data_IF_142177841871
#
_entry.id   IF_142177841871
#
_cell.length_a   1.000
_cell.length_b   1.000
_cell.length_c   1.000
_cell.angle_alpha   90.00
_cell.angle_beta   90.00
_cell.angle_gamma   90.00
#
_symmetry.space_group_name_H-M   'P 1'
#
loop_
_entity.id
_entity.type
_entity.pdbx_description
1 polymer ?
#
# COMPACT_ATOMS: atom_id res chain seq x y z
N UNK A 1 7.48 17.10 -7.36
CA UNK A 1 8.44 17.28 -6.03
C UNK A 1 8.80 15.84 -6.07
N UNK A 2 10.51 15.89 -6.38
CA UNK A 2 11.26 14.54 -6.19
C UNK A 2 10.96 13.87 -4.82
N UNK A 3 10.76 13.16 -4.26
CA UNK A 3 10.06 12.01 -3.14
C UNK A 3 11.91 11.59 -2.79
N UNK A 4 12.83 12.12 -1.86
CA UNK A 4 14.17 11.79 -1.55
C UNK A 4 14.32 10.49 -1.22
N UNK A 5 15.31 9.62 -2.17
CA UNK A 5 15.60 7.79 -1.96
C UNK A 5 15.31 7.63 -0.33
N UNK A 6 15.97 8.46 0.75
CA UNK A 6 16.11 8.67 1.49
C UNK A 6 14.96 8.30 2.63
N UNK A 7 13.63 8.80 2.02
CA UNK A 7 12.50 8.47 2.66
C UNK A 7 11.83 7.19 1.99
N UNK A 8 12.37 6.88 0.69
CA UNK A 8 12.21 5.46 0.34
C UNK A 8 12.15 4.13 0.78
N UNK A 9 14.22 4.53 0.99
CA UNK A 9 15.09 3.52 1.25
C UNK A 9 15.27 3.40 2.64
N UNK A 10 15.52 4.15 3.53
CA UNK A 10 16.22 4.39 4.66
C UNK A 10 15.18 5.31 5.62
N UNK A 11 14.06 5.52 5.30
CA UNK A 11 12.93 5.65 6.61
C UNK A 11 12.58 5.34 6.60
N UNK A 12 11.89 4.73 7.81
CA UNK A 12 10.81 4.67 8.30
C UNK A 12 9.98 5.56 8.04
N UNK A 13 9.71 5.01 6.36
CA UNK A 13 8.76 6.50 5.58
C UNK A 13 7.36 6.58 6.52
N UNK A 14 7.12 7.61 6.68
CA UNK A 14 6.71 8.34 7.54
C UNK A 14 5.10 7.83 7.07
N UNK A 15 3.70 7.56 7.75
CA UNK A 15 2.52 7.26 7.32
C UNK A 15 2.12 8.41 6.18
N UNK A 16 2.71 9.48 6.33
CA UNK A 16 2.36 10.57 5.31
C UNK A 16 3.21 10.70 4.43
N UNK A 17 4.09 9.80 3.82
CA UNK A 17 4.47 9.71 2.51
C UNK A 17 4.40 8.49 1.66
N UNK A 18 4.10 6.97 2.61
CA UNK A 18 3.56 6.27 2.29
C UNK A 18 2.23 6.52 1.23
N UNK A 19 0.98 8.15 1.92
CA UNK A 19 -0.12 8.14 1.88
C UNK A 19 0.03 8.87 0.14
N UNK A 20 1.07 9.19 -0.31
CA UNK A 20 1.48 9.87 -1.45
C UNK A 20 1.20 8.93 -3.02
N UNK A 21 1.48 7.70 -2.78
CA UNK A 21 1.35 6.91 -3.43
C UNK A 21 0.05 6.28 -3.59
N UNK A 22 -0.57 6.39 -2.74
CA UNK A 22 -2.20 5.68 -2.28
C UNK A 22 -2.99 7.26 -2.76
N UNK A 23 -2.57 7.92 -2.68
CA UNK A 23 -3.22 9.22 -3.18
C UNK A 23 -3.79 9.75 -4.39
N UNK A 24 -2.30 8.85 -4.86
CA UNK A 24 -2.31 9.05 -6.79
C UNK A 24 -3.29 8.54 -7.17
N UNK A 25 -3.46 7.09 -6.49
CA UNK A 25 -4.17 5.89 -6.86
C UNK A 25 -4.93 6.45 -6.89
N UNK A 26 -5.96 6.68 -5.58
CA UNK A 26 -7.33 7.37 -5.80
C UNK A 26 -7.48 8.07 -6.41
N UNK A 27 -6.50 9.09 -7.10
CA UNK A 27 -6.64 10.29 -7.86
C UNK A 27 -7.38 9.83 -9.22
N UNK A 28 -6.52 8.82 -9.67
CA UNK A 28 -6.71 7.79 -10.86
C UNK A 28 -7.88 7.04 -10.72
N UNK A 29 -8.57 6.73 -9.72
CA UNK A 29 -9.38 5.70 -9.90
C UNK A 29 -10.99 6.50 -9.82
N UNK A 30 -10.80 8.19 -9.00
CA UNK A 30 -11.75 9.35 -9.39
C UNK A 30 -12.15 9.29 -10.61
N UNK A 31 -11.11 9.66 -11.17
CA UNK A 31 -10.82 9.99 -12.73
C UNK A 31 -11.52 9.28 -13.89
N UNK A 32 -11.19 7.96 -13.29
CA UNK A 32 -11.33 6.70 -14.11
C UNK A 32 -12.89 6.24 -13.51
N UNK A 33 -13.59 5.98 -12.63
CA UNK A 33 -15.05 6.46 -12.11
C UNK A 33 -15.70 7.70 -12.64
N UNK A 34 -15.35 9.12 -13.26
CA UNK A 34 -16.35 9.42 -13.95
C UNK A 34 -16.43 9.54 -15.16
N UNK A 35 -15.18 8.85 -16.00
CA UNK A 35 -14.89 8.65 -17.14
C UNK A 35 -15.76 7.98 -17.63
N UNK A 36 -15.77 6.51 -16.73
CA UNK A 36 -17.30 5.31 -17.12
C UNK A 36 -18.26 6.31 -17.00
N UNK A 37 -18.93 7.03 -15.85
CA UNK A 37 -20.04 7.99 -15.76
C UNK A 37 -20.43 8.77 -17.00
N UNK A 38 -19.37 9.05 -17.88
CA UNK A 38 -19.70 9.88 -19.03
C UNK A 38 -19.92 9.00 -20.12
N UNK A 39 -19.14 7.30 -20.19
CA UNK A 39 -19.59 6.41 -21.27
C UNK A 39 -21.20 6.02 -20.92
N UNK A 40 -21.40 5.72 -19.91
CA UNK A 40 -23.03 5.52 -19.61
C UNK A 40 -23.54 6.49 -19.86
N UNK A 41 -23.62 7.86 -19.65
CA UNK A 41 -24.22 9.23 -19.45
C UNK A 41 -24.48 9.00 -21.43
N UNK A 42 -23.36 8.78 -22.14
CA UNK A 42 -23.38 8.94 -23.04
C UNK A 42 -24.40 7.69 -24.16
N UNK A 43 -24.56 6.55 -23.26
CA UNK A 43 -24.91 5.26 -23.92
C UNK A 43 -26.44 5.52 -23.11
N UNK A 44 -26.62 6.24 -21.82
CA UNK A 44 -28.45 6.72 -22.05
C UNK A 44 -28.80 7.60 -23.01
N UNK A 45 -28.09 8.50 -23.88
CA UNK A 45 -29.24 9.70 -24.56
C UNK A 45 -28.79 8.95 -25.68
N UNK A 46 -28.11 7.63 -26.37
CA UNK A 46 -28.43 6.99 -27.38
C UNK A 46 -29.15 6.18 -27.43
N UNK A 47 -30.06 5.49 -25.89
CA UNK A 47 -30.84 4.59 -25.49
C UNK A 47 -30.36 3.24 -25.66
N UNK A 48 -29.55 3.16 -25.43
CA UNK A 48 -28.31 1.73 -25.01
C UNK A 48 -28.61 1.12 -23.81
N UNK A 49 -28.45 1.96 -23.06
CA UNK A 49 -28.69 2.18 -21.47
C UNK A 49 -29.93 3.26 -21.26
N UNK A 50 -31.36 2.15 -20.20
CA UNK A 50 -32.95 2.18 -20.29
C UNK A 50 -32.54 3.51 -18.57
N UNK A 51 -32.18 4.51 -18.29
CA UNK A 51 -32.60 5.05 -17.20
C UNK A 51 -33.15 6.66 -17.58
N UNK A 52 -34.36 7.01 -16.40
CA UNK A 52 -34.58 8.50 -16.55
C UNK A 52 -33.63 9.13 -16.91
N UNK A 53 -33.53 10.07 -18.42
CA UNK A 53 -32.72 10.96 -18.71
C UNK A 53 -32.55 12.31 -17.83
N UNK A 54 -33.58 12.98 -17.39
CA UNK A 54 -33.34 13.98 -16.17
C UNK A 54 -32.39 13.90 -14.70
N UNK A 55 -33.09 12.68 -14.32
CA UNK A 55 -31.94 12.47 -12.87
C UNK A 55 -30.93 12.00 -13.56
N UNK A 56 -30.65 11.18 -14.42
CA UNK A 56 -29.05 11.02 -14.99
C UNK A 56 -28.38 12.33 -15.35
N UNK A 57 -28.75 12.70 -15.87
CA UNK A 57 -28.19 14.58 -16.86
C UNK A 57 -27.85 14.98 -15.18
N UNK A 58 -28.49 15.38 -14.34
CA UNK A 58 -28.32 16.37 -12.69
C UNK A 58 -27.23 15.30 -12.14
N UNK A 59 -27.19 14.00 -11.88
CA UNK A 59 -26.39 13.63 -11.27
C UNK A 59 -25.33 13.58 -12.14
N UNK A 60 -24.76 13.32 -13.17
CA UNK A 60 -23.69 13.43 -13.70
C UNK A 60 -23.19 15.13 -13.63
N UNK A 61 -23.94 16.13 -13.68
CA UNK A 61 -23.43 17.20 -13.59
C UNK A 61 -23.37 17.79 -12.43
N UNK A 62 -23.69 17.13 -11.12
CA UNK A 62 -22.91 17.09 -10.19
C UNK A 62 -21.90 16.90 -9.93
N UNK A 63 -21.92 15.16 -10.00
CA UNK A 63 -20.33 14.65 -10.04
C UNK A 63 -19.14 15.42 -10.48
N UNK A 64 -19.54 15.95 -12.23
CA UNK A 64 -18.84 16.95 -13.05
C UNK A 64 -18.50 17.86 -12.38
N UNK A 65 -18.94 18.68 -11.58
CA UNK A 65 -19.18 19.61 -10.73
C UNK A 65 -18.40 19.07 -9.26
N UNK A 66 -18.68 18.45 -8.53
CA UNK A 66 -17.43 17.95 -7.80
C UNK A 66 -16.02 17.41 -8.28
N UNK A 67 -16.05 16.62 -9.25
CA UNK A 67 -14.47 16.61 -9.74
C UNK A 67 -13.72 17.94 -9.78
N UNK A 68 -14.76 18.60 -10.51
CA UNK A 68 -13.63 19.91 -11.53
C UNK A 68 -13.15 20.37 -9.75
N UNK A 69 -14.14 20.95 -8.77
CA UNK A 69 -13.42 21.87 -7.59
C UNK A 69 -12.40 20.57 -7.19
N UNK A 70 -12.35 19.06 -6.85
CA UNK A 70 -11.41 18.22 -5.99
C UNK A 70 -10.03 18.44 -7.68
N UNK A 71 -10.28 18.03 -8.40
CA UNK A 71 -9.23 18.51 -9.21
C UNK A 71 -8.27 20.04 -9.01
N UNK A 72 -9.16 21.16 -8.59
CA UNK A 72 -8.56 22.56 -8.04
C UNK A 72 -8.15 22.17 -6.80
N UNK A 73 -8.16 21.29 -6.12
CA UNK A 73 -7.66 21.10 -4.20
C UNK A 73 -6.96 20.52 -4.35
N UNK A 74 -6.96 19.22 -5.11
CA UNK A 74 -5.39 18.50 -5.34
C UNK A 74 -4.28 19.31 -5.84
N UNK A 75 -4.39 19.78 -6.78
CA UNK A 75 -3.49 21.23 -7.64
C UNK A 75 -3.01 21.60 -6.11
N UNK A 76 -3.94 22.38 -5.33
CA UNK A 76 -3.88 23.28 -4.28
C UNK A 76 -2.97 22.72 -3.38
N UNK A 77 -3.80 21.57 -3.07
CA UNK A 77 -2.96 20.66 -1.54
C UNK A 77 -1.28 19.96 -1.90
N UNK A 78 -1.55 19.50 -2.78
CA UNK A 78 -0.62 18.06 -3.64
C UNK A 78 -0.87 16.62 -2.83
N UNK A 79 -0.16 16.00 -2.96
CA UNK A 79 -0.26 14.49 -3.06
C UNK A 79 0.46 14.19 -1.61
N UNK A 80 1.44 14.82 -1.31
CA UNK A 80 2.11 14.98 -0.12
C UNK A 80 1.24 15.75 1.16
N UNK A 81 -0.05 16.30 0.92
CA UNK A 81 -0.52 16.78 2.00
C UNK A 81 -1.45 15.51 2.69
N UNK A 82 -1.51 15.44 4.40
CA UNK A 82 -2.03 14.92 5.04
C UNK A 82 -3.65 15.03 4.95
N UNK A 83 -4.37 15.97 4.64
CA UNK A 83 -5.96 16.24 3.90
C UNK A 83 -6.24 15.80 2.60
N UNK A 84 -5.23 15.53 1.65
CA UNK A 84 -5.73 14.93 0.51
C UNK A 84 -6.44 13.76 0.59
N UNK A 85 -6.10 12.82 1.34
CA UNK A 85 -6.36 11.84 1.00
C UNK A 85 -8.00 11.65 1.83
N UNK A 86 -8.43 12.73 2.22
CA UNK A 86 -9.83 13.09 2.85
C UNK A 86 -10.45 13.46 2.34
N UNK A 87 -10.12 14.77 1.39
CA UNK A 87 -10.72 15.40 0.63
C UNK A 87 -10.64 14.19 -1.23
N UNK A 88 -10.13 13.24 -0.96
CA UNK A 88 -10.07 12.33 -2.40
C UNK A 88 -11.00 11.20 -1.61
N UNK A 89 -11.08 10.68 -0.57
CA UNK A 89 -12.03 9.97 -0.63
C UNK A 89 -13.47 10.27 -0.44
N UNK A 90 -13.59 11.54 0.07
CA UNK A 90 -14.86 12.03 0.66
C UNK A 90 -15.48 12.63 -0.80
N UNK A 91 -14.83 13.10 -2.05
CA UNK A 91 -14.96 13.02 -3.73
C UNK A 91 -15.63 11.99 -4.09
N UNK A 92 -14.58 10.57 -3.93
CA UNK A 92 -15.29 9.31 -4.24
C UNK A 92 -16.22 8.82 -3.54
N UNK A 93 -16.45 9.16 -2.82
CA UNK A 93 -17.91 8.62 -1.61
C UNK A 93 -19.29 9.77 -1.73
N UNK A 94 -18.72 10.48 -2.52
CA UNK A 94 -19.98 11.96 -3.09
C UNK A 94 -19.97 11.71 -4.28
N UNK A 95 -19.14 11.24 -5.57
CA UNK A 95 -19.58 10.49 -7.00
C UNK A 95 -20.29 8.83 -6.62
N UNK A 96 -19.86 8.02 -5.65
CA UNK A 96 -20.92 6.99 -5.94
C UNK A 96 -22.42 7.03 -5.25
N UNK A 97 -22.15 8.14 -4.28
CA UNK A 97 -23.67 8.55 -3.83
C UNK A 97 -24.30 8.78 -4.77
N UNK A 98 -24.25 9.76 -5.49
CA UNK A 98 -25.03 10.39 -6.85
C UNK A 98 -24.75 9.71 -7.93
N UNK A 99 -24.17 8.50 -8.06
CA UNK A 99 -24.15 7.07 -9.04
C UNK A 99 -25.68 6.16 -8.83
N UNK A 100 -25.82 5.71 -7.03
CA UNK A 100 -26.55 5.14 -5.89
C UNK A 100 -27.97 5.50 -6.42
N UNK A 101 -28.54 7.26 -6.52
CA UNK A 101 -29.65 7.66 -6.16
C UNK A 101 -30.46 7.75 -7.72
N UNK A 102 -29.01 7.74 -8.67
CA UNK A 102 -29.76 7.83 -10.07
C UNK A 102 -30.27 5.99 -10.22
N UNK A 103 -28.85 5.15 -10.34
CA UNK A 103 -28.88 4.16 -10.43
C UNK A 103 -29.45 2.92 -9.15
N UNK A 104 -29.44 3.42 -8.21
CA UNK A 104 -29.91 2.75 -6.66
C UNK A 104 -29.68 1.12 -6.78
N UNK A 105 -30.47 0.08 -7.69
CA UNK A 105 -29.88 -1.51 -7.41
C UNK A 105 -28.49 -2.05 -7.65
N UNK A 106 -28.16 -1.43 -8.74
CA UNK A 106 -26.91 -1.88 -9.80
C UNK A 106 -26.32 -1.14 -9.24
N UNK A 107 -25.78 -0.13 -8.46
CA UNK A 107 -25.06 0.42 -7.82
C UNK A 107 -24.70 -0.17 -6.90
N UNK A 108 -25.51 -0.64 -5.61
CA UNK A 108 -25.10 -1.07 -4.63
C UNK A 108 -24.04 -1.64 -4.03
N UNK A 109 -23.57 -2.29 -4.58
CA UNK A 109 -22.04 -2.71 -4.13
C UNK A 109 -21.02 -2.02 -4.46
N UNK A 110 -21.14 -0.65 -5.14
CA UNK A 110 -20.18 0.23 -5.26
C UNK A 110 -20.32 1.09 -3.57
N UNK A 111 -21.01 1.02 -3.16
CA UNK A 111 -21.10 2.12 -1.81
C UNK A 111 -20.16 1.33 -0.38
N UNK A 112 -19.68 0.29 -1.05
CA UNK A 112 -18.56 -0.20 -0.11
C UNK A 112 -17.01 0.03 -0.58
N UNK A 113 -16.92 0.16 -2.07
CA UNK A 113 -15.76 0.74 -2.82
C UNK A 113 -14.47 1.99 -1.34
N UNK A 114 -15.44 3.00 -1.03
CA UNK A 114 -14.67 3.77 -0.10
C UNK A 114 -13.88 3.11 0.58
N UNK A 115 -15.04 2.40 1.44
CA UNK A 115 -13.91 1.20 2.60
C UNK A 115 -12.66 0.75 1.82
N UNK A 116 -13.08 -0.18 1.40
CA UNK A 116 -12.07 -0.92 0.48
C UNK A 116 -10.84 -0.21 -0.10
N UNK A 117 -10.89 1.04 -0.52
CA UNK A 117 -10.10 2.27 -0.82
C UNK A 117 -9.44 2.47 0.14
N UNK A 118 -10.25 2.51 1.50
CA UNK A 118 -9.33 3.44 2.68
C UNK A 118 -8.57 2.09 3.44
N UNK A 119 -8.75 1.07 3.20
CA UNK A 119 -7.54 -0.11 3.79
C UNK A 119 -6.55 0.19 2.87
N UNK A 120 -6.18 0.50 2.16
CA UNK A 120 -4.74 1.03 1.19
C UNK A 120 -3.77 1.54 2.28
N UNK A 121 -4.68 2.79 3.46
CA UNK A 121 -3.67 3.29 3.65
C UNK A 121 -3.49 3.00 5.38
N UNK A 122 -2.78 3.34 6.35
CA UNK A 122 -2.15 2.28 7.87
C UNK A 122 -3.04 3.88 8.37
N UNK A 123 -3.90 4.30 8.15
CA UNK A 123 -4.23 5.75 9.61
C UNK A 123 -5.71 4.95 10.02
N UNK A 124 -5.64 4.59 11.12
CA UNK A 124 -6.94 3.79 11.53
C UNK A 124 -8.22 5.22 11.63
N UNK A 125 -7.43 6.18 11.67
CA UNK A 125 -8.32 7.35 11.97
C UNK A 125 -9.43 7.61 10.94
N UNK A 126 -8.20 7.63 9.55
CA UNK A 126 -8.76 7.45 8.42
C UNK A 126 -9.49 6.64 7.74
N UNK A 127 -9.05 5.40 8.57
CA UNK A 127 -10.67 4.07 8.32
C UNK A 127 -11.91 4.75 8.78
N UNK A 128 -11.84 5.02 10.12
CA UNK A 128 -13.03 5.38 10.99
C UNK A 128 -13.42 6.41 9.88
N UNK A 129 -12.94 7.38 9.60
CA UNK A 129 -13.84 8.84 9.08
C UNK A 129 -14.57 8.07 7.77
N UNK A 130 -14.03 7.20 6.52
CA UNK A 130 -14.30 6.85 5.57
C UNK A 130 -15.45 5.82 5.91
N UNK A 131 -15.74 5.04 7.44
CA UNK A 131 -16.83 4.31 7.26
C UNK A 131 -17.78 5.19 7.87
N UNK A 132 -17.87 6.33 8.80
CA UNK A 132 -18.28 7.07 8.94
C UNK A 132 -19.30 8.00 7.40
N UNK A 133 -18.34 8.26 6.62
CA UNK A 133 -19.18 9.20 5.41
C UNK A 133 -19.80 7.68 4.55
N UNK A 134 -19.13 6.44 4.57
CA UNK A 134 -19.75 5.56 4.27
C UNK A 134 -21.16 5.31 4.56
N UNK A 135 -21.07 5.13 5.89
CA UNK A 135 -22.74 5.03 6.30
C UNK A 135 -23.17 6.12 5.70
N UNK A 136 -23.13 7.30 5.69
CA UNK A 136 -23.74 8.56 5.84
C UNK A 136 -24.12 8.57 4.42
N UNK A 137 -23.48 8.02 3.11
CA UNK A 137 -23.59 7.68 2.19
C UNK A 137 -24.40 6.85 1.55
N UNK A 138 -24.65 5.89 1.95
CA UNK A 138 -25.96 4.86 2.01
C UNK A 138 -26.88 5.11 2.33
N UNK A 139 -27.11 5.80 3.47
CA UNK A 139 -28.22 6.53 4.32
C UNK A 139 -28.95 7.75 3.48
N UNK A 140 -28.18 8.36 2.84
CA UNK A 140 -28.29 9.56 1.67
C UNK A 140 -28.90 8.95 0.38
N UNK A 141 -27.76 7.95 -0.20
CA UNK A 141 -28.34 7.64 -1.28
C UNK A 141 -29.66 6.77 -1.20
N UNK A 142 -29.84 5.74 0.11
CA UNK A 142 -31.23 5.13 0.07
C UNK A 142 -32.47 5.89 0.17
N UNK A 143 -32.49 6.95 1.23
CA UNK A 143 -33.34 8.06 0.97
C UNK A 143 -33.55 8.75 0.25
N UNK A 144 -32.59 9.72 -0.59
CA UNK A 144 -32.56 10.25 -2.03
C UNK A 144 -33.05 9.32 -3.25
N UNK A 145 -32.51 7.88 -3.02
CA UNK A 145 -32.89 7.16 -4.18
C UNK A 145 -34.44 6.70 -4.13
N UNK A 146 -34.79 6.83 -2.82
CA UNK A 146 -36.61 7.08 -2.62
C UNK A 146 -37.20 8.01 -2.98
N UNK A 147 -36.71 9.05 -2.86
CA UNK A 147 -37.72 10.07 -2.68
C UNK A 147 -37.56 11.06 -4.11
N UNK A 148 -36.31 10.62 -4.42
CA UNK A 148 -35.82 11.73 -5.77
C UNK A 148 -35.31 10.97 -6.78
N UNK A 149 -35.59 9.64 -6.85
CA UNK A 149 -34.79 8.90 -8.26
C UNK A 149 -35.62 7.92 -8.58
N UNK A 150 -35.29 7.01 -9.52
CA UNK A 150 -36.40 6.31 -10.47
C UNK A 150 -36.43 4.90 -9.67
N UNK A 151 -36.49 4.69 -8.49
CA UNK A 151 -36.99 3.86 -7.37
C UNK A 151 -37.44 2.66 -7.13
N UNK A 152 -38.66 2.87 -7.98
CA UNK A 152 -39.85 2.01 -7.87
C UNK A 152 -39.68 0.70 -8.12
N UNK A 153 -39.16 0.17 -9.33
CA UNK A 153 -38.71 -1.05 -9.62
C UNK A 153 -37.44 -1.80 -9.74
N UNK A 154 -36.98 -1.17 -8.62
CA UNK A 154 -35.28 -1.25 -8.58
C UNK A 154 -35.09 -1.80 -7.04
N UNK A 155 -36.37 -0.87 -5.97
CA UNK A 155 -35.68 -1.20 -4.56
C UNK A 155 -36.48 -2.53 -4.25
N UNK A 156 -36.99 -3.58 -4.87
CA UNK A 156 -38.24 -4.85 -4.52
C UNK A 156 -36.82 -5.60 -4.31
N UNK A 157 -36.42 -6.34 -3.71
CA UNK A 157 -36.57 -7.82 -3.30
C UNK A 157 -37.75 -8.42 -3.63
N UNK A 158 -37.38 -9.22 -5.08
CA UNK A 158 -38.32 -10.24 -5.18
C UNK A 158 -37.73 -11.49 -4.62
N UNK A 159 -38.67 -12.11 -3.40
CA UNK A 159 -38.56 -13.23 -2.29
C UNK A 159 -39.85 -13.51 -2.99
N UNK A 160 -39.75 -15.43 -2.79
CA UNK A 160 -40.72 -16.03 -3.13
C UNK A 160 -41.69 -15.73 -2.25
N UNK A 161 -42.19 -15.33 -1.52
CA UNK A 161 -43.19 -14.01 -0.53
C UNK A 161 -43.18 -13.26 -1.32
N UNK A 162 -42.47 -12.76 -1.91
CA UNK A 162 -42.78 -11.15 -2.36
C UNK A 162 -43.67 -11.63 -3.93
N UNK A 163 -43.19 -13.02 -5.06
CA UNK A 163 -43.46 -12.84 -5.71
C UNK A 163 -45.21 -13.84 -5.78
N UNK A 164 -45.39 -14.07 -4.66
CA UNK A 164 -47.15 -14.99 -4.16
C UNK A 164 -47.86 -13.93 -3.81
N UNK A 165 -47.34 -12.37 -3.69
CA UNK A 165 -48.49 -11.24 -2.94
C UNK A 165 -48.50 -10.15 -4.32
N UNK A 166 -47.50 -10.83 -5.18
CA UNK A 166 -48.35 -9.62 -6.63
C UNK A 166 -49.73 -9.89 -6.89
N UNK A 167 -50.39 -8.86 -6.83
CA UNK A 167 -51.72 -8.27 -7.25
C UNK A 167 -51.63 -8.63 -8.59
N UNK A 168 -53.04 -8.96 -9.08
CA UNK A 168 -53.10 -9.43 -10.59
C UNK A 168 -52.72 -7.86 -11.66
N UNK A 169 -52.38 -6.80 -11.03
CA UNK A 169 -52.03 -5.92 -11.83
C UNK A 169 -50.50 -5.64 -11.77
N UNK A 170 -49.67 -6.56 -11.58
CA UNK A 170 -48.09 -6.59 -11.41
C UNK A 170 -47.37 -5.71 -10.66
N UNK A 171 -48.05 -4.74 -9.55
CA UNK A 171 -48.11 -3.80 -8.36
C UNK A 171 -47.49 -4.64 -7.51
N UNK A 172 -46.26 -4.97 -7.21
CA UNK A 172 -45.43 -5.49 -6.40
C UNK A 172 -45.78 -5.09 -4.31
N UNK A 173 -46.40 -5.18 -3.77
CA UNK A 173 -45.96 -5.17 -2.23
C UNK A 173 -45.60 -3.24 -1.67
N UNK A 174 -45.68 -2.57 -3.10
CA UNK A 174 -45.41 -1.07 -2.71
C UNK A 174 -46.43 -0.54 -1.54
N UNK A 175 -47.24 -1.23 -0.88
CA UNK A 175 -48.31 -0.87 -0.22
C UNK A 175 -47.79 -0.69 1.31
N UNK A 176 -46.79 -2.22 1.53
CA UNK A 176 -45.98 -1.62 2.77
C UNK A 176 -44.88 -0.54 3.17
N UNK A 177 -44.09 -0.48 1.87
CA UNK A 177 -43.43 0.29 2.23
C UNK A 177 -43.88 1.83 2.20
N UNK A 178 -44.71 2.01 1.25
CA UNK A 178 -45.69 3.33 0.94
C UNK A 178 -46.68 3.59 2.52
N UNK A 179 -46.92 2.77 3.15
CA UNK A 179 -47.14 2.77 4.83
C UNK A 179 -46.33 3.27 6.05
N UNK A 180 -45.70 2.76 5.90
CA UNK A 180 -43.93 3.35 6.82
C UNK A 180 -42.69 2.99 5.80
N UNK A 181 -42.43 4.30 4.76
CA UNK A 181 -41.25 4.29 4.82
C UNK A 181 -39.92 4.41 5.32
N UNK A 182 -39.69 5.01 6.15
CA UNK A 182 -38.83 5.08 6.51
C UNK A 182 -38.58 4.02 7.76
N UNK A 183 -39.37 3.18 8.42
CA UNK A 183 -39.06 2.06 8.86
C UNK A 183 -38.69 0.67 7.69
N UNK A 184 -39.43 0.62 6.98
CA UNK A 184 -39.24 -0.31 5.74
C UNK A 184 -37.25 -0.33 4.89
N UNK A 185 -37.13 0.96 4.92
CA UNK A 185 -36.42 1.27 4.22
C UNK A 185 -34.85 1.08 5.26
N UNK A 186 -34.75 1.39 6.63
CA UNK A 186 -34.14 1.56 7.53
C UNK A 186 -33.65 -0.10 7.36
N UNK A 187 -34.34 -0.80 7.77
CA UNK A 187 -34.21 -2.26 8.22
C UNK A 187 -33.97 -3.18 6.79
N UNK A 188 -34.35 -2.95 6.04
CA UNK A 188 -34.32 -4.05 4.60
C UNK A 188 -33.18 -3.32 3.76
N UNK A 189 -32.48 -2.27 3.73
CA UNK A 189 -31.84 -1.73 2.82
C UNK A 189 -30.67 -1.18 3.23
N UNK A 190 -30.93 0.01 4.73
CA UNK A 190 -30.04 0.62 5.03
C UNK A 190 -29.03 -0.67 6.33
N UNK A 191 -29.94 -1.06 6.74
CA UNK A 191 -29.25 -1.63 7.50
C UNK A 191 -28.02 -3.23 7.17
N UNK A 192 -29.02 -3.66 6.76
CA UNK A 192 -28.28 -5.10 5.50
C UNK A 192 -26.64 -4.42 4.60
N UNK A 193 -26.86 -3.23 4.04
CA UNK A 193 -25.90 -2.85 3.43
C UNK A 193 -24.77 -1.92 4.17
N UNK A 194 -25.29 -1.21 5.62
CA UNK A 194 -24.20 -0.67 6.61
C UNK A 194 -23.50 -2.16 7.09
N UNK A 195 -24.00 -3.44 7.16
CA UNK A 195 -23.54 -4.41 7.85
C UNK A 195 -22.30 -4.86 6.96
N UNK A 196 -22.39 -5.11 5.38
CA UNK A 196 -22.14 -5.51 4.30
C UNK A 196 -20.93 -3.99 4.63
N UNK A 197 -20.92 -3.20 4.46
CA UNK A 197 -19.56 -2.07 4.58
C UNK A 197 -18.76 -2.58 5.84
N UNK A 198 -19.21 -2.79 6.91
CA UNK A 198 -18.77 -2.81 7.99
C UNK A 198 -18.01 -4.00 7.67
N UNK A 199 -18.19 -5.29 6.87
CA UNK A 199 -17.62 -6.14 6.94
C UNK A 199 -16.76 -6.48 5.99
N UNK A 200 -16.59 -5.35 5.06
CA UNK A 200 -15.92 -5.45 3.99
C UNK A 200 -14.36 -4.27 4.77
N UNK A 201 -14.62 -3.84 5.73
CA UNK A 201 -13.43 -3.21 6.47
C UNK A 201 -12.68 -4.22 6.99
N UNK A 202 -13.32 -5.34 7.94
CA UNK A 202 -12.89 -6.45 8.58
C UNK A 202 -12.25 -7.03 7.61
N UNK A 203 -12.72 -7.77 6.18
CA UNK A 203 -11.72 -7.92 5.43
C UNK A 203 -10.68 -7.47 4.70
N UNK A 204 -10.84 -6.33 4.19
CA UNK A 204 -9.59 -5.27 3.87
C UNK A 204 -8.76 -5.10 4.69
N UNK A 205 -8.60 -4.71 6.07
CA UNK A 205 -7.96 -5.12 7.11
C UNK A 205 -7.21 -6.38 7.17
N UNK A 206 -7.92 -7.46 7.21
CA UNK A 206 -6.78 -8.49 7.35
C UNK A 206 -6.50 -8.92 5.89
N UNK A 207 -6.67 -8.83 4.79
CA UNK A 207 -6.49 -9.14 3.17
C UNK A 207 -4.77 -8.11 3.28
N UNK A 208 -5.21 -6.87 3.51
CA UNK A 208 -3.55 -5.73 4.16
C UNK A 208 -2.56 -6.60 4.78
N UNK A 209 -3.09 -6.98 6.07
CA UNK A 209 -2.20 -7.75 6.76
C UNK A 209 -1.24 -9.14 6.57
N UNK A 210 -2.44 -9.76 5.68
CA UNK A 210 -1.66 -10.89 5.18
C UNK A 210 -0.74 -10.58 3.83
N UNK A 211 -0.74 -9.55 2.87
CA UNK A 211 -0.21 -9.31 2.47
C UNK A 211 1.00 -8.47 2.74
N UNK A 212 1.30 -7.73 3.94
CA UNK A 212 1.93 -7.21 4.56
C UNK A 212 3.45 -8.57 4.98
N UNK A 213 2.22 -8.88 5.63
CA UNK A 213 3.09 -10.61 6.21
C UNK A 213 3.72 -11.30 4.98
N UNK A 214 2.91 -11.81 3.95
CA UNK A 214 3.47 -11.97 2.64
C UNK A 214 4.71 -11.79 2.32
N UNK A 215 4.84 -10.44 2.28
CA UNK A 215 5.71 -9.33 1.38
C UNK A 215 7.23 -9.24 2.80
N UNK A 216 6.64 -9.42 3.81
CA UNK A 216 8.32 -9.54 4.86
C UNK A 216 8.89 -10.48 4.72
N UNK A 217 8.24 -12.00 4.42
CA UNK A 217 8.54 -13.32 4.56
C UNK A 217 9.29 -13.24 3.13
N UNK A 218 8.97 -12.50 2.23
CA UNK A 218 9.28 -12.13 0.53
C UNK A 218 10.76 -12.10 0.61
N UNK A 219 11.07 -10.76 1.15
CA UNK A 219 12.32 -9.91 0.79
C UNK A 219 12.77 -10.31 2.17
N UNK A 220 12.75 -10.83 3.73
CA UNK A 220 13.71 -10.90 4.65
C UNK A 220 14.19 -12.56 4.71
N UNK A 221 15.90 -12.47 4.78
CA UNK A 221 16.25 -13.43 5.34
C UNK A 221 15.92 -14.19 6.60
N UNK A 222 15.72 -15.93 7.34
CA UNK A 222 14.68 -15.95 7.90
C UNK A 222 15.69 -16.39 8.79
N UNK A 223 17.10 -16.72 8.42
CA UNK A 223 18.18 -16.56 9.79
C UNK A 223 18.53 -15.59 10.03
N UNK A 224 18.40 -14.09 9.75
CA UNK A 224 19.60 -13.28 9.99
C UNK A 224 18.20 -11.57 10.12
N UNK A 225 17.34 -12.01 9.71
CA UNK A 225 16.39 -10.53 9.80
C UNK A 225 16.58 -9.96 9.04
N UNK A 226 17.72 -9.61 8.28
CA UNK A 226 18.15 -8.83 7.26
C UNK A 226 17.25 -9.03 6.30
N UNK A 227 17.28 -8.23 4.98
CA UNK A 227 16.56 -8.08 3.93
C UNK A 227 17.74 -9.34 3.09
N UNK A 228 16.71 -9.62 1.62
CA UNK A 228 17.44 -10.66 1.08
C UNK A 228 17.65 -10.46 -0.44
N UNK A 229 18.31 -11.16 -1.04
CA UNK A 229 18.38 -10.63 -2.23
C UNK A 229 17.07 -10.47 -3.29
N UNK A 230 16.02 -10.42 -2.78
CA UNK A 230 14.73 -10.27 -3.66
C UNK A 230 14.74 -8.72 -2.76
N UNK A 231 15.02 -8.29 -2.02
CA UNK A 231 14.71 -6.83 -2.00
C UNK A 231 16.43 -6.01 -2.49
N UNK A 232 16.77 -6.52 -2.87
CA UNK A 232 17.91 -5.98 -3.94
C UNK A 232 17.50 -5.92 -5.52
N UNK A 233 16.93 -7.09 -5.84
CA UNK A 233 16.21 -7.37 -7.32
C UNK A 233 15.04 -5.80 -6.92
N UNK A 234 13.87 -5.68 -6.03
CA UNK A 234 13.35 -4.69 -6.09
C UNK A 234 13.43 -2.84 -6.42
N UNK A 235 15.43 -3.04 -5.74
CA UNK A 235 15.53 -2.02 -5.70
C UNK A 235 16.32 -1.56 -6.92
N UNK A 236 16.60 -2.66 -7.72
CA UNK A 236 17.26 -2.38 -8.83
C UNK A 236 16.49 -2.04 -9.94
N UNK A 237 15.01 -2.25 -10.13
CA UNK A 237 14.06 -2.10 -10.87
C UNK A 237 13.19 -1.02 -10.32
N UNK A 238 13.61 -0.45 -9.45
CA UNK A 238 13.13 0.97 -9.18
C UNK A 238 13.72 2.06 -9.60
N UNK A 239 12.97 2.65 -10.96
CA UNK A 239 13.54 4.06 -11.44
C UNK A 239 13.82 5.33 -10.81
N UNK A 240 13.72 5.09 -9.28
CA UNK A 240 13.95 6.50 -8.87
C UNK A 240 15.09 6.41 -8.22
N UNK A 241 15.85 5.24 -7.83
CA UNK A 241 17.37 5.23 -7.87
C UNK A 241 18.50 5.46 -9.06
N UNK A 242 18.08 5.38 -10.16
CA UNK A 242 18.24 5.46 -11.14
C UNK A 242 19.28 6.79 -11.52
N UNK A 243 18.91 7.98 -10.87
CA UNK A 243 20.49 9.05 -10.92
C UNK A 243 20.59 8.97 -9.41
N UNK A 244 20.60 8.66 -8.44
CA UNK A 244 21.18 8.51 -7.23
C UNK A 244 22.37 8.43 -6.97
N UNK A 245 23.42 9.01 -6.27
CA UNK A 245 24.71 8.52 -5.56
C UNK A 245 24.47 7.92 -4.53
N UNK A 246 24.84 6.53 -4.64
CA UNK A 246 25.16 5.49 -3.69
C UNK A 246 26.39 5.12 -3.33
N UNK A 247 26.46 4.37 -1.88
CA UNK A 247 27.57 3.33 -1.47
C UNK A 247 26.99 2.25 -1.19
N UNK A 248 27.91 1.33 -2.01
CA UNK A 248 27.91 -0.49 -1.31
C UNK A 248 28.67 -0.60 -0.70
N UNK A 249 28.45 -1.31 0.65
CA UNK A 249 29.18 -2.21 1.59
C UNK A 249 29.33 -3.40 1.52
N UNK A 250 30.26 -3.98 0.84
CA UNK A 250 29.84 -5.72 0.58
C UNK A 250 31.15 -6.34 1.55
N UNK A 251 30.24 -7.51 2.35
CA UNK A 251 31.13 -8.09 3.75
C UNK A 251 30.98 -9.82 3.47
N UNK A 252 32.10 -10.58 4.21
CA UNK A 252 32.46 -11.65 3.39
C UNK A 252 32.54 -12.18 4.89
N UNK A 253 31.70 -13.17 5.68
CA UNK A 253 32.06 -13.74 6.70
C UNK A 253 33.22 -14.37 6.66
N UNK A 254 34.56 -14.30 7.43
CA UNK A 254 35.91 -15.00 7.37
C UNK A 254 35.61 -16.38 8.28
N UNK A 255 36.54 -17.26 7.92
CA UNK A 255 36.64 -18.70 8.20
C UNK A 255 35.12 -19.77 8.39
N UNK A 256 34.04 -19.12 7.51
CA UNK A 256 32.95 -19.83 8.28
C UNK A 256 32.72 -21.41 7.98
N UNK A 257 33.46 -21.73 6.64
CA UNK A 257 33.96 -23.45 6.59
C UNK A 257 34.79 -23.85 8.14
N UNK A 258 35.83 -22.76 8.36
CA UNK A 258 37.08 -23.65 10.00
C UNK A 258 35.65 -23.76 11.22
N UNK A 259 34.86 -22.85 11.78
CA UNK A 259 33.87 -23.03 12.66
C UNK A 259 32.74 -23.83 12.02
N UNK A 260 32.38 -24.36 11.51
CA UNK A 260 31.21 -25.38 10.76
C UNK A 260 31.93 -26.66 10.97
N UNK A 261 33.39 -26.83 10.84
CA UNK A 261 34.36 -28.11 10.39
C UNK A 261 34.17 -28.17 12.26
N UNK A 262 34.91 -27.59 13.31
CA UNK A 262 35.26 -27.66 14.33
C UNK A 262 34.29 -27.52 15.65
N UNK A 263 33.46 -26.68 15.50
CA UNK A 263 32.52 -26.04 16.14
C UNK A 263 31.01 -26.81 16.16
N UNK A 264 30.79 -26.99 14.42
CA UNK A 264 29.56 -27.62 14.00
C UNK A 264 28.56 -26.41 13.51
N UNK A 265 27.53 -26.95 12.39
CA UNK A 265 26.99 -25.74 11.82
C UNK A 265 26.06 -25.22 13.10
N UNK A 266 25.46 -25.51 13.99
CA UNK A 266 24.75 -24.10 14.63
C UNK A 266 25.44 -23.09 15.12
N UNK A 267 27.32 -23.51 15.23
CA UNK A 267 27.73 -22.12 15.48
C UNK A 267 28.33 -21.27 14.64
N UNK A 268 28.29 -22.24 13.47
CA UNK A 268 28.10 -20.98 11.67
C UNK A 268 27.17 -20.48 11.84
N UNK A 269 25.82 -21.02 11.88
CA UNK A 269 24.42 -19.92 11.91
C UNK A 269 24.88 -18.78 12.87
N UNK A 270 24.84 -19.41 14.18
CA UNK A 270 25.12 -18.17 14.93
C UNK A 270 26.29 -16.87 14.52
N UNK A 271 27.25 -17.56 14.30
CA UNK A 271 28.45 -16.31 13.73
C UNK A 271 28.07 -15.43 11.96
N UNK A 272 26.67 -16.08 11.56
CA UNK A 272 26.48 -15.31 10.52
C UNK A 272 25.44 -14.68 10.72
N UNK A 273 24.41 -15.08 11.79
CA UNK A 273 23.53 -14.26 12.38
C UNK A 273 24.49 -12.77 13.67
N UNK A 274 25.57 -13.04 14.39
CA UNK A 274 25.98 -12.24 14.95
C UNK A 274 26.87 -10.81 14.17
N UNK A 275 27.41 -11.78 12.63
CA UNK A 275 28.05 -10.36 11.71
C UNK A 275 26.64 -10.10 11.14
N UNK A 276 25.68 -10.19 10.77
CA UNK A 276 24.41 -9.51 10.22
C UNK A 276 23.56 -8.45 11.34
N UNK A 277 23.55 -8.90 12.72
CA UNK A 277 23.50 -8.03 13.85
C UNK A 277 24.55 -6.47 13.55
N UNK A 278 25.89 -7.08 13.69
CA UNK A 278 26.92 -6.05 13.80
C UNK A 278 26.77 -5.11 12.67
N UNK A 279 26.45 -5.53 11.40
CA UNK A 279 26.41 -5.02 10.03
C UNK A 279 24.72 -3.77 10.45
N UNK A 280 23.82 -4.45 10.69
CA UNK A 280 22.65 -3.78 10.72
C UNK A 280 22.71 -2.86 11.53
N UNK A 281 23.37 -2.94 12.58
CA UNK A 281 23.32 -1.93 13.93
C UNK A 281 24.28 -0.90 13.73
N UNK A 282 25.84 -1.33 12.54
CA UNK A 282 26.63 -0.81 12.44
C UNK A 282 25.60 0.48 10.88
N UNK A 283 25.38 0.32 10.12
CA UNK A 283 24.29 0.56 8.91
C UNK A 283 23.14 1.61 9.14
N UNK A 284 21.99 0.99 10.56
CA UNK A 284 21.70 1.99 11.21
C UNK A 284 20.57 2.69 10.25
N UNK A 285 20.39 3.75 10.42
CA UNK A 285 19.55 4.73 9.62
C UNK A 285 20.03 5.13 8.32
N UNK A 286 21.31 4.56 7.62
CA UNK A 286 21.99 5.44 6.95
C UNK A 286 22.02 4.51 5.45
N UNK A 287 20.82 3.42 5.76
CA UNK A 287 20.86 2.31 4.90
C UNK A 287 20.22 1.29 5.21
N UNK A 288 20.05 0.11 4.19
CA UNK A 288 19.47 -1.25 3.88
C UNK A 288 20.55 -1.81 3.88
N UNK A 289 20.94 -2.82 4.83
CA UNK A 289 21.56 -4.09 5.32
C UNK A 289 20.53 -5.08 4.41
N UNK A 290 21.22 -5.94 3.62
CA UNK A 290 20.61 -7.56 3.46
C UNK A 290 21.72 -8.60 3.03
N UNK A 291 21.44 -9.94 3.49
CA UNK A 291 21.83 -10.83 3.31
C UNK A 291 21.93 -11.12 1.17
N UNK A 292 22.82 -11.13 1.05
CA UNK A 292 23.71 -11.33 -0.25
C UNK A 292 23.64 -12.87 -0.76
N UNK A 293 24.61 -13.24 0.32
CA UNK A 293 24.96 -14.79 -0.29
C UNK A 293 24.47 -15.74 1.17
N UNK A 294 25.56 -17.06 0.87
CA UNK A 294 25.30 -17.31 2.56
C UNK A 294 25.85 -17.28 3.50
N UNK A 295 27.13 -16.52 2.86
CA UNK A 295 28.55 -15.78 4.21
C UNK A 295 27.77 -14.77 3.78
N UNK A 296 27.69 -14.04 2.45
CA UNK A 296 27.81 -12.57 2.30
C UNK A 296 26.84 -11.72 2.19
N UNK A 297 26.97 -10.30 2.46
CA UNK A 297 25.93 -9.43 3.10
C UNK A 297 26.61 -8.10 2.46
N UNK A 298 25.58 -7.63 1.81
CA UNK A 298 25.67 -6.06 1.48
C UNK A 298 24.81 -4.94 2.37
N UNK A 299 25.12 -4.00 2.17
CA UNK A 299 24.64 -2.31 2.10
C UNK A 299 24.49 -1.46 1.30
N UNK A 300 23.25 -1.20 1.29
CA UNK A 300 23.18 -0.11 0.12
C UNK A 300 23.01 0.91 0.81
N UNK A 301 23.45 1.68 0.94
CA UNK A 301 23.97 3.52 1.40
C UNK A 301 23.74 4.66 0.72
N UNK A 302 23.07 5.46 1.12
CA UNK A 302 23.22 7.16 0.98
C UNK A 302 23.99 8.16 1.18
N UNK A 303 25.24 7.49 1.50
CA UNK A 303 26.29 8.17 1.61
C UNK A 303 26.98 8.21 0.56
N UNK A 304 27.96 9.88 0.79
CA UNK A 304 28.23 10.18 -1.15
C UNK A 304 29.77 10.41 -0.83
N UNK A 305 30.39 10.34 0.76
CA UNK A 305 31.83 10.18 0.88
C UNK A 305 32.48 9.49 1.09
N UNK A 306 33.71 8.49 1.19
CA UNK A 306 34.28 7.54 1.78
C UNK A 306 34.52 7.91 3.21
N UNK A 307 34.60 8.95 3.51
CA UNK A 307 34.79 9.35 5.35
C UNK A 307 33.06 8.96 5.98
N UNK A 308 32.46 9.28 5.40
CA UNK A 308 31.11 8.94 5.39
C UNK A 308 30.48 6.98 5.86
N UNK A 309 31.09 6.20 4.87
CA UNK A 309 31.32 4.92 4.38
C UNK A 309 32.42 4.30 5.66
N UNK A 310 33.34 4.67 5.31
CA UNK A 310 34.51 4.61 6.53
C UNK A 310 34.18 4.60 8.31
N UNK A 311 33.24 5.75 8.44
CA UNK A 311 32.78 5.75 9.83
C UNK A 311 31.75 4.45 9.84
N UNK A 312 31.05 3.65 9.13
CA UNK A 312 30.03 2.86 8.99
C UNK A 312 30.71 1.18 9.11
N UNK A 313 32.41 1.33 8.50
CA UNK A 313 32.76 0.28 8.89
C UNK A 313 33.45 0.06 10.06
N UNK A 314 34.34 0.95 10.27
CA UNK A 314 35.24 1.27 11.67
C UNK A 314 34.03 0.83 12.91
N UNK A 315 32.64 1.25 12.76
CA UNK A 315 31.65 1.14 13.61
C UNK A 315 31.35 -0.65 13.55
N UNK A 316 31.38 -1.14 12.51
CA UNK A 316 30.81 -2.46 12.19
C UNK A 316 32.73 -3.38 12.91
N UNK A 317 33.57 -3.31 12.40
CA UNK A 317 34.18 -3.58 13.18
C UNK A 317 34.40 -3.63 14.36
N UNK A 318 34.34 -2.43 15.29
CA UNK A 318 34.18 -2.29 16.59
C UNK A 318 32.99 -3.24 17.27
N UNK A 319 31.82 -3.55 16.52
CA UNK A 319 30.86 -4.15 17.23
C UNK A 319 31.01 -5.34 17.05
N UNK A 320 31.71 -5.68 15.67
CA UNK A 320 32.60 -7.16 15.36
C UNK A 320 33.08 -7.53 16.39
N UNK A 321 34.46 -6.86 16.44
CA UNK A 321 35.61 -7.00 18.53
C UNK A 321 34.80 -7.28 19.45
N UNK A 322 33.95 -6.78 19.79
CA UNK A 322 32.88 -6.53 20.91
C UNK A 322 32.28 -7.95 21.46
N UNK A 323 31.48 -8.58 19.80
CA UNK A 323 30.75 -9.57 20.15
C UNK A 323 32.10 -10.74 19.80
N UNK A 324 33.31 -10.42 19.52
CA UNK A 324 34.28 -11.75 19.81
C UNK A 324 34.66 -12.13 20.92
N UNK A 325 34.38 -10.96 22.07
CA UNK A 325 34.78 -11.31 23.49
C UNK A 325 33.52 -13.01 24.22
N UNK A 326 34.18 -13.39 24.42
CA UNK A 326 33.64 -14.62 25.35
C UNK A 326 32.80 -15.62 24.26
N UNK A 327 33.69 -15.87 22.60
CA UNK A 327 33.53 -16.50 21.39
C UNK A 327 34.33 -17.80 21.63
N UNK A 328 34.37 -18.86 21.15
CA UNK A 328 35.40 -19.67 21.43
C UNK A 328 35.80 -19.67 19.67
N UNK A 329 35.30 -19.69 19.20
CA UNK A 329 35.56 -19.81 17.63
C UNK A 329 35.93 -17.59 17.10
N UNK A 330 36.97 -17.79 15.69
CA UNK A 330 36.98 -16.28 15.71
C UNK A 330 35.72 -15.90 15.15
N UNK A 331 35.36 -14.67 14.88
CA UNK A 331 34.42 -13.78 14.99
C UNK A 331 34.77 -12.44 13.71
N UNK A 332 34.69 -12.98 12.71
CA UNK A 332 35.30 -11.68 11.59
C UNK A 332 34.98 -11.71 10.41
N UNK A 333 34.67 -10.56 9.80
CA UNK A 333 34.53 -10.39 8.25
C UNK A 333 35.30 -9.49 7.49
N UNK A 334 35.62 -10.34 6.15
CA UNK A 334 36.21 -9.12 5.44
C UNK A 334 35.32 -7.72 4.54
N UNK A 335 35.99 -6.50 4.63
CA UNK A 335 34.67 -5.58 4.04
C UNK A 335 35.50 -4.65 2.66
N UNK A 336 34.34 -4.43 1.43
CA UNK A 336 34.99 -3.82 0.83
C UNK A 336 33.79 -2.74 -0.06
N UNK A 337 33.86 -1.36 -0.33
CA UNK A 337 32.89 -0.92 -0.70
C UNK A 337 33.46 -0.18 -1.84
N UNK A 338 32.10 0.48 -3.02
CA UNK A 338 32.12 1.23 -4.03
C UNK A 338 31.34 2.21 -4.28
N UNK A 339 31.81 3.61 -4.67
CA UNK A 339 30.33 4.57 -4.60
C UNK A 339 29.94 4.50 -6.32
N UNK A 340 28.97 4.87 -6.67
CA UNK A 340 28.51 5.36 -8.41
C UNK A 340 27.24 5.47 -7.95
N UNK A 341 26.52 5.65 -8.85
CA UNK A 341 24.84 6.02 -9.62
C UNK A 341 24.04 4.81 -9.19
N UNK A 342 22.83 4.80 -9.42
CA UNK A 342 21.77 3.66 -9.23
C UNK A 342 21.45 3.21 -10.20
N UNK A 343 21.78 3.50 -11.51
CA UNK A 343 21.57 2.76 -12.49
C UNK A 343 22.39 2.01 -13.13
N UNK A 344 23.83 1.77 -12.50
CA UNK A 344 24.91 1.07 -12.24
C UNK A 344 25.15 -0.03 -11.19
N UNK A 345 24.34 -0.19 -10.29
CA UNK A 345 23.92 -1.05 -9.02
C UNK A 345 24.90 -2.32 -8.96
N UNK A 346 24.83 -2.91 -10.48
CA UNK A 346 25.48 -4.43 -10.53
C UNK A 346 26.81 -4.37 -10.55
N UNK A 347 26.76 -3.31 -11.62
CA UNK A 347 28.93 -2.66 -11.41
C UNK A 347 29.15 -2.42 -10.04
N UNK A 348 28.30 -1.36 -9.15
CA UNK A 348 29.01 -0.69 -7.65
C UNK A 348 28.88 -2.22 -6.78
N UNK A 349 28.10 -3.18 -7.10
CA UNK A 349 28.44 -4.41 -6.01
C UNK A 349 29.55 -5.33 -6.83
N UNK A 350 29.89 -4.95 -8.23
CA UNK A 350 31.11 -6.68 -8.87
C UNK A 350 32.81 -5.15 -8.34
N UNK A 351 32.22 -4.13 -7.88
CA UNK A 351 33.77 -3.49 -7.69
C UNK A 351 33.69 -3.46 -5.86
N UNK A 352 32.53 -3.39 -5.33
CA UNK A 352 32.94 -2.96 -3.79
C UNK A 352 33.47 -4.92 -3.61
N UNK A 353 33.03 -6.06 -4.03
CA UNK A 353 33.10 -7.62 -4.03
C UNK A 353 34.63 -7.82 -4.51
N UNK A 354 35.00 -7.23 -5.68
CA UNK A 354 36.86 -6.89 -5.56
C UNK A 354 37.57 -6.97 -4.34
N UNK A 355 36.80 -5.17 -3.97
CA UNK A 355 37.70 -4.65 -2.87
C UNK A 355 37.74 -5.30 -1.90
N UNK A 356 36.46 -6.06 -1.19
CA UNK A 356 36.42 -7.01 -0.29
C UNK A 356 37.26 -7.88 -0.27
N UNK A 357 37.29 -8.27 -1.90
CA UNK A 357 38.53 -9.66 -2.24
C UNK A 357 39.47 -9.61 -1.60
N UNK A 358 40.46 -8.11 -1.86
CA UNK A 358 41.78 -7.76 -1.88
C UNK A 358 42.00 -7.53 -0.86
N UNK A 359 41.14 -7.03 0.27
CA UNK A 359 41.30 -6.72 1.36
C UNK A 359 40.95 -8.54 2.29
N UNK A 360 40.58 -8.93 1.77
CA UNK A 360 40.48 -10.48 2.48
C UNK A 360 42.09 -10.78 2.49
N UNK A 361 42.68 -10.58 1.11
CA UNK A 361 44.03 -11.42 1.10
C UNK A 361 44.85 -10.71 1.91
N UNK A 362 45.08 -9.68 1.54
CA UNK A 362 46.24 -8.85 2.59
C UNK A 362 45.72 -9.10 4.31
N UNK A 363 44.85 -9.45 4.59
CA UNK A 363 44.62 -10.16 6.23
C UNK A 363 45.33 -11.81 6.08
N UNK A 364 45.15 -12.34 5.21
CA UNK A 364 45.77 -14.00 5.30
C UNK A 364 47.34 -13.70 5.27
N UNK A 365 48.03 -12.74 4.84
CA UNK A 365 49.26 -12.69 4.84
C UNK A 365 49.65 -11.93 6.19
#
# INVERSE_FOLDING_TARGET
MKISVKDLLFGDVTSEQKDVIQNIYVFRLVSLCWLFYSIEIFLNEVGIFIVDKQIFRYGYLFTSVCVLIYIGLVYKLKFNNRYTKYVSITVFTLIITAANISLTYHMALTLTMPVIVAGMYTSKRFIRYTVLITILSIIVSTYGGYFFGVCDANMVLLTTTSLNNLNNDGIFAMNKINENPMQTLTLFYVFPRCFIAVSFVYISTIVNKVIKKSYKRAVRDKMTGLYNKNKLLEIIEDETYVHQKIAIIYWDVNRLKYVNDNYGHQSGDELIACIAHCIESAVGKNGIAMRYGGDEFIAITDCKTEDAINQIITRCEKLIEEAQRGKEYPVSASVGFSLGTGDKIEKIIAVADKNMYENKKDRRN
#
